data_IF_546501947706
#
_entry.id   IF_546501947706
#
_cell.length_a   1.000
_cell.length_b   1.000
_cell.length_c   1.000
_cell.angle_alpha   90.00
_cell.angle_beta   90.00
_cell.angle_gamma   90.00
#
_symmetry.space_group_name_H-M   'P 1'
#
loop_
_entity.id
_entity.type
_entity.pdbx_description
1 polymer ?
#
# COMPACT_ATOMS: atom_id res chain seq x y z
N UNK A 1 1.97 -28.32 -22.15
CA UNK A 1 0.53 -27.86 -21.31
C UNK A 1 1.03 -26.87 -20.10
N UNK A 2 0.19 -25.83 -20.59
CA UNK A 2 0.30 -24.21 -20.35
C UNK A 2 0.03 -24.16 -18.90
N UNK A 3 1.06 -23.07 -18.08
CA UNK A 3 0.56 -21.90 -17.01
C UNK A 3 -0.22 -22.12 -15.74
N UNK A 4 0.39 -22.99 -15.18
CA UNK A 4 -0.38 -23.36 -13.73
C UNK A 4 0.77 -23.32 -12.36
N UNK A 5 1.63 -22.15 -12.97
CA UNK A 5 2.50 -22.36 -11.63
C UNK A 5 2.86 -20.71 -11.26
N UNK A 6 2.45 -19.94 -10.55
CA UNK A 6 2.33 -18.85 -9.59
C UNK A 6 1.37 -18.37 -8.68
N UNK A 7 0.98 -19.02 -8.32
CA UNK A 7 -0.06 -18.71 -6.87
C UNK A 7 0.32 -19.34 -5.91
N UNK A 8 1.66 -19.93 -5.61
CA UNK A 8 1.93 -20.32 -4.15
C UNK A 8 2.39 -19.03 -3.23
N UNK A 9 1.47 -18.54 -2.23
CA UNK A 9 2.12 -17.89 -1.31
C UNK A 9 3.26 -18.26 -0.49
N UNK A 10 4.22 -19.09 -0.42
CA UNK A 10 5.37 -19.39 -0.12
C UNK A 10 6.52 -18.21 -1.18
N UNK A 11 5.92 -19.04 -2.53
CA UNK A 11 7.02 -17.93 -3.61
C UNK A 11 6.86 -16.73 -3.70
N UNK A 12 5.75 -16.07 -3.38
CA UNK A 12 5.22 -14.74 -3.66
C UNK A 12 5.67 -13.92 -2.53
N UNK A 13 5.89 -14.41 -0.74
CA UNK A 13 6.82 -13.89 0.12
C UNK A 13 8.37 -14.28 -0.18
N UNK A 14 8.83 -15.06 -0.71
CA UNK A 14 10.70 -15.28 -1.46
C UNK A 14 11.25 -13.92 -2.10
N UNK A 15 9.71 -13.92 -3.47
CA UNK A 15 9.84 -12.79 -4.36
C UNK A 15 9.98 -11.38 -3.47
N UNK A 16 8.93 -11.39 -2.87
CA UNK A 16 8.76 -9.95 -1.94
C UNK A 16 9.52 -9.88 -1.47
N UNK A 17 10.73 -10.35 -0.40
CA UNK A 17 11.59 -10.73 0.71
C UNK A 17 13.16 -10.56 -0.27
N UNK A 18 13.36 -10.75 -1.47
CA UNK A 18 14.61 -10.28 -2.68
C UNK A 18 13.87 -8.74 -3.05
N UNK A 19 13.06 -7.99 -3.36
CA UNK A 19 12.66 -7.14 -3.83
C UNK A 19 12.80 -5.54 -3.08
N UNK A 20 13.08 -4.72 -3.87
CA UNK A 20 13.75 -3.19 -3.29
C UNK A 20 12.19 -3.03 -3.00
N UNK A 21 12.02 -1.75 -1.96
CA UNK A 21 11.03 -1.64 -1.41
C UNK A 21 9.92 -0.76 -2.62
N UNK A 22 10.74 -0.13 -4.07
CA UNK A 22 10.03 0.28 -4.98
C UNK A 22 9.29 -1.09 -5.44
N UNK A 23 9.80 -1.92 -5.94
CA UNK A 23 9.43 -3.12 -6.51
C UNK A 23 8.11 -4.31 -5.80
N UNK A 24 8.00 -4.19 -4.38
CA UNK A 24 7.12 -4.54 -3.63
C UNK A 24 6.07 -3.78 -3.67
N UNK A 25 5.97 -2.24 -3.57
CA UNK A 25 4.83 -1.69 -4.19
C UNK A 25 4.53 -1.47 -5.56
N UNK A 26 4.94 -1.46 -6.24
CA UNK A 26 4.43 -1.73 -7.36
C UNK A 26 3.49 -2.56 -7.58
N UNK A 27 4.54 -3.90 -6.91
CA UNK A 27 3.63 -5.45 -6.96
C UNK A 27 1.94 -5.29 -6.47
N UNK A 28 2.23 -4.96 -5.24
CA UNK A 28 0.92 -4.60 -4.80
C UNK A 28 -0.10 -3.68 -5.37
N UNK A 29 0.20 -2.51 -5.65
CA UNK A 29 -0.40 -1.83 -6.34
C UNK A 29 -1.01 -2.66 -7.99
N UNK A 30 0.09 -3.12 -8.42
CA UNK A 30 -0.39 -4.18 -9.37
C UNK A 30 -1.34 -4.87 -9.30
N UNK A 31 -1.76 -5.96 -8.15
CA UNK A 31 -2.39 -7.24 -8.06
C UNK A 31 -3.77 -6.13 -7.26
N UNK A 32 -3.42 -5.08 -6.79
CA UNK A 32 -5.08 -4.27 -6.56
C UNK A 32 -5.80 -3.86 -7.95
N UNK A 33 -4.74 -3.55 -8.32
CA UNK A 33 -4.77 -2.84 -10.21
C UNK A 33 -5.95 -4.49 -11.08
N UNK A 34 -5.20 -5.39 -10.91
CA UNK A 34 -5.89 -6.72 -11.84
C UNK A 34 -6.89 -7.30 -10.85
N UNK A 35 -6.99 -7.13 -9.58
CA UNK A 35 -8.24 -7.34 -8.95
C UNK A 35 -9.07 -6.81 -8.72
N UNK A 36 -9.59 -5.39 -8.83
CA UNK A 36 -10.11 -4.38 -8.72
C UNK A 36 -10.44 -3.23 -9.60
N UNK A 37 -9.93 -3.64 -10.58
CA UNK A 37 -10.15 -2.48 -11.92
C UNK A 37 -11.34 -2.87 -12.20
N UNK A 38 -11.76 -4.18 -12.81
CA UNK A 38 -12.84 -4.32 -13.83
C UNK A 38 -14.08 -4.34 -12.53
N UNK A 39 -14.16 -4.50 -11.24
CA UNK A 39 -15.67 -4.29 -10.68
C UNK A 39 -15.59 -2.60 -9.81
N UNK A 40 -14.50 -2.34 -9.61
CA UNK A 40 -14.73 -1.38 -8.30
C UNK A 40 -13.32 -0.53 -8.73
N UNK A 41 -13.33 0.09 -9.81
CA UNK A 41 -12.61 1.37 -9.91
C UNK A 41 -12.76 2.39 -8.93
N UNK A 42 -14.09 3.13 -9.19
CA UNK A 42 -13.73 4.62 -7.84
C UNK A 42 -13.85 3.66 -6.98
N UNK A 43 -13.67 2.90 -6.59
CA UNK A 43 -13.01 2.41 -4.68
C UNK A 43 -12.26 2.83 -4.57
N UNK A 44 -10.96 1.73 -5.79
CA UNK A 44 -9.81 1.34 -6.00
C UNK A 44 -9.67 2.91 -6.20
N UNK A 45 -9.78 3.79 -6.73
CA UNK A 45 -9.19 5.14 -7.54
C UNK A 45 -9.06 6.18 -5.25
N UNK A 46 -10.40 5.72 -4.95
CA UNK A 46 -10.45 6.17 -3.56
C UNK A 46 -9.19 5.62 -2.73
N UNK A 47 -8.97 4.13 -2.41
CA UNK A 47 -8.24 3.66 -1.63
C UNK A 47 -6.91 4.16 -1.95
N UNK A 48 -6.61 4.29 -3.57
CA UNK A 48 -4.93 5.07 -3.46
C UNK A 48 -4.95 6.31 -3.05
N UNK A 49 -6.17 7.23 -3.38
CA UNK A 49 -5.87 8.27 -3.02
C UNK A 49 -5.71 8.56 -1.60
N UNK A 50 -6.25 7.88 -0.75
CA UNK A 50 -6.71 7.84 0.75
C UNK A 50 -4.60 7.16 1.25
N UNK A 51 -4.41 6.28 -0.03
CA UNK A 51 -2.92 5.47 0.64
C UNK A 51 -1.89 6.96 0.32
N UNK A 52 -2.25 7.89 -0.68
CA UNK A 52 -1.54 8.54 -1.20
C UNK A 52 -1.00 9.81 -0.65
N UNK A 53 -2.80 10.12 0.08
CA UNK A 53 -2.63 11.12 1.10
C UNK A 53 -1.83 10.89 2.75
N UNK A 54 -1.66 9.71 3.22
CA UNK A 54 -0.82 9.09 4.24
C UNK A 54 0.26 9.01 4.03
N UNK A 55 1.01 8.80 3.07
CA UNK A 55 2.50 8.47 2.29
C UNK A 55 3.01 10.17 1.98
N UNK A 56 2.21 11.16 1.51
CA UNK A 56 2.19 12.14 1.12
C UNK A 56 2.02 13.00 2.75
N UNK A 57 1.51 12.99 3.52
CA UNK A 57 1.54 13.13 5.21
C UNK A 57 2.70 12.48 5.49
N UNK A 58 3.54 11.95 5.72
CA UNK A 58 4.44 11.18 6.14
C UNK A 58 5.53 11.31 5.63
N UNK A 59 5.60 11.95 4.54
CA UNK A 59 6.44 12.44 3.80
C UNK A 59 6.84 13.94 4.08
N UNK A 60 6.04 14.53 4.05
CA UNK A 60 6.60 15.78 4.14
C UNK A 60 6.33 16.55 5.72
N UNK A 61 5.60 15.46 6.74
CA UNK A 61 5.64 15.97 8.30
C UNK A 61 6.36 14.28 8.28
N UNK A 62 7.47 13.96 8.28
CA UNK A 62 8.48 12.90 8.93
C UNK A 62 8.42 13.18 10.39
N UNK A 63 8.00 14.24 11.07
CA UNK A 63 8.25 14.27 12.27
C UNK A 63 6.93 14.47 13.52
N UNK A 64 6.13 14.67 12.34
CA UNK A 64 4.51 14.35 13.83
C UNK A 64 4.19 13.16 13.41
N UNK A 65 3.94 12.77 14.59
CA UNK A 65 3.84 11.12 14.87
C UNK A 65 1.88 11.21 14.74
N UNK A 66 1.63 12.38 14.94
CA UNK A 66 0.33 12.17 14.09
C UNK A 66 -0.01 11.62 12.72
N UNK A 67 0.73 12.23 11.67
CA UNK A 67 0.63 11.52 10.28
C UNK A 67 1.53 10.58 10.06
N UNK A 68 2.42 9.80 10.99
CA UNK A 68 2.89 8.52 10.93
C UNK A 68 1.83 7.60 11.87
N UNK A 69 0.92 7.53 12.29
CA UNK A 69 -0.33 7.09 12.44
C UNK A 69 -1.31 7.38 11.99
N UNK A 70 -2.07 5.65 11.37
CA UNK A 70 -3.17 5.32 10.91
C UNK A 70 -4.06 4.87 11.84
N UNK A 71 -5.10 5.44 11.93
CA UNK A 71 -6.63 4.51 12.39
C UNK A 71 -6.44 3.66 12.07
N UNK A 72 -6.49 2.16 11.88
CA UNK A 72 -7.59 0.88 11.59
C UNK A 72 -8.80 1.77 11.19
N UNK A 73 -9.23 2.08 13.15
CA UNK A 73 -10.99 1.93 13.01
C UNK A 73 -11.36 3.48 12.13
N UNK A 74 -10.44 4.46 11.66
CA UNK A 74 -10.79 5.44 10.72
C UNK A 74 -12.02 4.71 9.76
N UNK A 75 -13.26 5.41 9.84
CA UNK A 75 -14.54 4.84 8.49
C UNK A 75 -13.74 4.90 6.94
N UNK A 76 -12.58 6.13 6.88
CA UNK A 76 -12.38 5.78 5.28
C UNK A 76 -11.22 4.59 5.01
N UNK A 77 -10.88 4.09 6.40
CA UNK A 77 -9.53 3.20 6.52
C UNK A 77 -10.55 1.73 5.91
N UNK A 78 -11.31 1.68 6.97
CA UNK A 78 -12.07 0.59 7.41
C UNK A 78 -13.01 0.34 6.10
N UNK A 79 -13.75 1.26 4.80
CA UNK A 79 -14.84 1.42 3.95
C UNK A 79 -13.50 1.28 2.77
N UNK A 80 -12.24 2.03 2.58
CA UNK A 80 -11.67 2.22 1.18
C UNK A 80 -10.50 1.03 1.34
N UNK A 81 -10.21 0.76 2.36
CA UNK A 81 -8.45 0.09 2.87
C UNK A 81 -8.73 -1.23 3.13
N UNK A 82 -9.80 -1.63 4.28
CA UNK A 82 -9.82 -3.28 4.29
C UNK A 82 -10.57 -4.02 3.47
N UNK A 83 -11.07 -3.61 2.74
CA UNK A 83 -11.81 -4.72 1.68
C UNK A 83 -11.08 -5.10 0.76
N UNK A 84 -9.74 -4.12 0.42
CA UNK A 84 -9.10 -4.47 -0.69
C UNK A 84 -7.62 -5.24 0.12
N UNK A 85 -7.45 -6.54 -0.71
CA UNK A 85 -6.82 -7.38 -0.25
C UNK A 85 -5.23 -6.72 -0.53
N UNK A 86 -4.44 -7.04 0.06
CA UNK A 86 -2.87 -6.32 -0.16
C UNK A 86 -2.96 -4.74 -0.10
N UNK A 87 -4.02 -4.19 0.40
CA UNK A 87 -3.68 -2.62 0.72
C UNK A 87 -2.69 -2.42 2.21
N UNK A 88 -3.39 -3.41 3.14
CA UNK A 88 -2.94 -3.56 4.20
C UNK A 88 -1.04 -3.76 3.86
N UNK A 89 -0.50 -4.34 2.81
CA UNK A 89 0.61 -4.87 2.52
C UNK A 89 1.09 -3.70 1.71
N UNK A 90 0.34 -2.71 1.26
CA UNK A 90 1.19 -1.91 0.69
C UNK A 90 1.38 -1.04 1.60
N UNK A 91 0.74 -0.79 2.79
CA UNK A 91 1.16 0.30 3.74
C UNK A 91 2.43 -0.19 4.49
N UNK A 92 2.59 -1.58 4.71
CA UNK A 92 3.43 -1.70 5.54
C UNK A 92 4.68 -1.82 4.76
N UNK A 93 4.76 -2.07 3.39
CA UNK A 93 6.19 -1.56 2.45
C UNK A 93 5.71 -0.07 2.52
N UNK A 94 5.34 0.83 2.58
CA UNK A 94 5.81 2.00 2.50
C UNK A 94 6.21 2.48 4.14
N UNK A 95 6.39 1.27 5.09
CA UNK A 95 6.56 1.91 6.20
C UNK A 95 5.46 1.61 7.16
N UNK A 96 4.42 1.20 7.16
CA UNK A 96 2.99 1.77 7.61
C UNK A 96 3.09 0.44 8.62
N UNK A 97 3.59 -0.06 10.16
CA UNK A 97 3.75 -1.40 10.69
C UNK A 97 1.81 -1.51 11.26
N UNK A 98 1.96 -2.60 11.16
CA UNK A 98 0.88 -3.07 12.31
C UNK A 98 1.47 -3.56 13.64
N UNK A 99 1.55 -2.66 14.72
CA UNK A 99 1.47 -3.16 15.92
C UNK A 99 0.98 -4.17 16.50
N UNK A 100 0.41 -5.02 16.32
CA UNK A 100 -0.73 -5.92 16.41
C UNK A 100 -2.15 -5.30 16.99
N UNK A 101 -2.49 -3.44 16.99
CA UNK A 101 -3.10 -2.66 17.35
C UNK A 101 -4.30 -2.47 16.23
N UNK A 102 -4.82 -1.11 16.82
CA UNK A 102 -5.98 -0.58 15.91
C UNK A 102 -5.34 0.61 14.97
N UNK A 103 -4.51 0.52 15.18
CA UNK A 103 -3.05 1.67 14.63
C UNK A 103 -2.16 0.81 13.60
N UNK A 104 -1.52 1.55 12.54
CA UNK A 104 -0.77 1.17 11.57
C UNK A 104 0.26 2.22 11.91
N UNK A 105 1.55 2.06 12.58
CA UNK A 105 2.62 3.18 12.76
C UNK A 105 4.22 3.15 11.75
N UNK A 106 4.36 4.14 11.66
CA UNK A 106 5.82 4.26 11.14
C UNK A 106 6.53 4.04 12.40
N UNK A 107 7.15 3.06 12.57
CA UNK A 107 8.30 2.67 14.15
C UNK A 107 9.56 3.40 13.80
N UNK A 108 10.04 4.43 13.90
CA UNK A 108 11.44 5.32 13.62
C UNK A 108 11.25 5.94 11.94
N UNK A 109 12.49 6.35 11.52
CA UNK A 109 12.17 7.74 10.59
C UNK A 109 11.50 6.72 9.06
N UNK A 110 10.71 7.00 8.28
CA UNK A 110 9.92 7.14 7.03
C UNK A 110 10.85 6.61 6.01
N UNK A 111 11.50 5.73 5.51
CA UNK A 111 12.12 5.56 3.97
C UNK A 111 11.20 6.70 2.65
N UNK A 112 11.83 8.03 2.79
CA UNK A 112 11.26 9.21 2.08
C UNK A 112 11.50 8.95 0.78
N UNK A 113 12.54 8.03 0.41
CA UNK A 113 13.19 7.73 -0.49
C UNK A 113 11.23 6.44 -1.38
N UNK A 114 11.57 5.60 -0.69
CA UNK A 114 10.22 4.30 -0.75
C UNK A 114 8.71 4.98 -1.10
N UNK A 115 8.58 5.85 0.56
CA UNK A 115 7.63 6.78 0.02
C UNK A 115 7.37 7.41 -1.14
N UNK A 116 8.45 8.41 -1.33
CA UNK A 116 8.40 9.06 -2.77
C UNK A 116 8.25 8.50 -4.03
N UNK A 117 8.91 6.99 -3.98
CA UNK A 117 8.45 6.05 -4.91
C UNK A 117 7.06 5.94 -4.97
N UNK A 118 6.54 5.52 -3.85
CA UNK A 118 5.03 4.90 -4.00
C UNK A 118 4.04 5.56 -4.49
N UNK A 119 4.26 7.27 -4.38
CA UNK A 119 3.70 8.30 -4.32
C UNK A 119 3.40 8.15 -5.74
N UNK A 120 4.87 8.51 -6.49
CA UNK A 120 4.66 8.35 -8.30
C UNK A 120 4.19 7.12 -8.36
N UNK A 121 3.95 6.03 -8.21
CA UNK A 121 3.21 4.98 -8.18
C UNK A 121 2.07 4.91 -8.32
N UNK A 122 1.83 5.44 -7.41
CA UNK A 122 0.17 5.39 -6.84
C UNK A 122 -0.02 6.62 -7.85
N UNK A 123 0.38 7.81 -8.15
CA UNK A 123 -0.18 9.02 -9.01
C UNK A 123 -0.39 8.35 -10.21
N UNK A 124 0.58 7.68 -10.98
CA UNK A 124 0.68 7.23 -12.27
C UNK A 124 -0.63 6.15 -12.22
N UNK A 125 -1.03 5.60 -11.37
CA UNK A 125 -2.15 4.65 -11.33
C UNK A 125 -3.33 5.34 -11.35
N UNK A 126 -3.55 6.36 -10.74
CA UNK A 126 -4.34 7.29 -10.40
C UNK A 126 -4.58 7.62 -11.53
N UNK A 127 -3.45 8.13 -12.51
CA UNK A 127 -3.95 8.75 -14.01
C UNK A 127 -4.31 7.73 -14.99
N UNK A 128 -4.18 6.48 -14.64
CA UNK A 128 -4.69 5.02 -15.11
C UNK A 128 -5.83 4.76 -15.06
N UNK A 129 -6.12 4.85 -13.77
CA UNK A 129 -8.20 4.80 -13.71
C UNK A 129 -8.37 5.95 -13.82
#
# INVERSE_FOLDING_TARGET
MPEEEETTEEGLAARLKKMSGKEKVAYWCNQLLKKYKREQKDSLRVCFTTIRTYCLNAKEHPLEEKYLKIRKENNAFKTRVLPFEGALSLLEVCGFKDNGGEFLIIEGQPDGFVLGQALKFIDVILQQL
#
